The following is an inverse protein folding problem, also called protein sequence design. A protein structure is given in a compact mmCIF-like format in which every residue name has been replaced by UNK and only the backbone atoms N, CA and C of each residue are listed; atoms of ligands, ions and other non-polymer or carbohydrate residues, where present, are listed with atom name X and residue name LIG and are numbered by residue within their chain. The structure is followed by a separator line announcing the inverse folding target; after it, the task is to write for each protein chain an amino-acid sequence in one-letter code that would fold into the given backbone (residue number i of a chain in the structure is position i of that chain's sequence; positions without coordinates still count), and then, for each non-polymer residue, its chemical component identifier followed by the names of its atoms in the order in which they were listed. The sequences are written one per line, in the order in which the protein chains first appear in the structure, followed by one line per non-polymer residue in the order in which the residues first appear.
data_IF_793846765388
#
_entry.id   IF_793846765388
#
_cell.length_a   1.000
_cell.length_b   1.000
_cell.length_c   1.000
_cell.angle_alpha   90.00
_cell.angle_beta   90.00
_cell.angle_gamma   90.00
#
_symmetry.space_group_name_H-M   'P 1'
#
loop_
_entity.id
_entity.type
_entity.pdbx_description
1 polymer ?
#
# COMPACT_ATOMS: atom_id res chain seq x y z
N UNK A 1 -25.33 58.36 -2.89
CA UNK A 1 -26.21 57.50 -4.17
C UNK A 1 -25.05 56.34 -4.78
N UNK A 2 -25.17 55.18 -4.42
CA UNK A 2 -24.27 54.02 -4.44
C UNK A 2 -24.38 53.51 -5.91
N UNK A 3 -23.21 53.80 -7.01
CA UNK A 3 -23.56 53.35 -7.95
C UNK A 3 -23.38 51.98 -7.74
N UNK A 4 -24.46 51.73 -8.87
CA UNK A 4 -24.48 50.40 -8.96
C UNK A 4 -24.29 49.58 -10.26
N UNK A 5 -23.20 48.88 -10.22
CA UNK A 5 -22.33 48.56 -11.47
C UNK A 5 -23.50 47.17 -12.62
N UNK A 6 -24.36 46.01 -11.54
CA UNK A 6 -25.55 45.68 -12.37
C UNK A 6 -26.51 46.28 -13.18
N UNK A 7 -27.18 47.87 -12.72
CA UNK A 7 -27.81 48.01 -13.20
C UNK A 7 -27.44 48.31 -14.44
N UNK A 8 -26.27 49.08 -15.19
CA UNK A 8 -25.24 49.50 -15.97
C UNK A 8 -24.96 48.73 -17.23
N UNK A 9 -24.79 47.30 -16.63
CA UNK A 9 -24.50 46.16 -16.91
C UNK A 9 -25.68 45.46 -18.05
N UNK A 10 -26.85 45.79 -17.21
CA UNK A 10 -28.08 45.06 -17.77
C UNK A 10 -28.67 46.13 -19.19
N UNK A 11 -28.52 47.29 -18.92
CA UNK A 11 -29.10 48.30 -19.68
C UNK A 11 -28.20 47.98 -21.42
N UNK A 12 -27.01 47.84 -21.02
CA UNK A 12 -25.93 47.46 -21.98
C UNK A 12 -25.99 46.27 -22.49
N UNK A 13 -26.02 45.21 -22.32
CA UNK A 13 -26.52 44.08 -22.92
C UNK A 13 -27.84 43.95 -23.46
N UNK A 14 -29.11 44.97 -23.11
CA UNK A 14 -30.25 45.35 -23.53
C UNK A 14 -30.23 46.24 -24.75
N UNK A 15 -28.97 47.03 -25.06
CA UNK A 15 -28.79 47.92 -26.06
C UNK A 15 -27.92 47.35 -27.36
N UNK A 16 -26.82 46.72 -26.97
CA UNK A 16 -26.08 46.09 -27.45
C UNK A 16 -26.86 44.51 -28.26
N UNK A 17 -28.22 43.85 -27.88
CA UNK A 17 -29.11 42.98 -28.44
C UNK A 17 -27.90 41.32 -27.88
N UNK A 18 -26.67 41.41 -26.72
CA UNK A 18 -25.89 40.70 -26.62
C UNK A 18 -26.06 40.10 -25.54
N UNK A 19 -26.59 38.86 -24.91
CA UNK A 19 -26.44 38.48 -23.61
C UNK A 19 -25.21 38.16 -23.20
N UNK A 20 -24.56 38.55 -22.27
CA UNK A 20 -22.95 37.19 -21.84
C UNK A 20 -23.55 36.07 -21.35
N UNK A 21 -23.84 35.04 -22.03
CA UNK A 21 -23.94 33.82 -21.88
C UNK A 21 -23.12 32.80 -21.14
N UNK A 22 -22.04 33.22 -20.14
CA UNK A 22 -20.60 32.65 -19.82
C UNK A 22 -21.05 32.62 -18.97
N UNK A 23 -20.21 31.13 -18.08
CA UNK A 23 -20.37 31.00 -16.56
C UNK A 23 -19.15 31.69 -15.63
N UNK A 24 -19.30 32.74 -14.73
CA UNK A 24 -18.33 33.65 -14.10
C UNK A 24 -16.88 32.41 -14.25
N UNK A 25 -16.01 33.36 -14.47
CA UNK A 25 -14.19 32.49 -14.34
C UNK A 25 -14.10 31.96 -12.90
N UNK A 26 -14.46 32.45 -11.49
CA UNK A 26 -14.45 31.51 -10.87
C UNK A 26 -15.12 30.41 -10.72
N UNK A 27 -16.10 30.45 -10.91
CA UNK A 27 -16.99 28.72 -11.25
C UNK A 27 -15.98 28.06 -12.26
N UNK A 28 -15.85 28.33 -13.53
CA UNK A 28 -14.94 27.12 -14.19
C UNK A 28 -13.53 26.73 -13.33
N UNK A 29 -12.69 28.16 -12.61
CA UNK A 29 -11.08 28.19 -11.75
C UNK A 29 -11.64 27.34 -10.95
N UNK A 30 -12.89 27.28 -10.09
CA UNK A 30 -13.71 26.33 -8.82
C UNK A 30 -13.43 25.00 -8.90
N UNK A 31 -14.24 24.29 -10.67
CA UNK A 31 -14.45 23.19 -10.83
C UNK A 31 -13.07 22.45 -11.34
N UNK A 32 -12.13 23.51 -12.02
CA UNK A 32 -10.76 22.89 -11.99
C UNK A 32 -10.16 22.54 -11.23
N UNK A 33 -9.71 23.46 -10.21
CA UNK A 33 -9.21 23.46 -8.60
C UNK A 33 -9.87 22.24 -8.15
N UNK A 34 -10.91 22.16 -7.80
CA UNK A 34 -11.43 20.35 -7.18
C UNK A 34 -10.87 19.35 -7.79
N UNK A 35 -11.11 19.19 -9.62
CA UNK A 35 -10.39 18.28 -10.23
C UNK A 35 -9.09 18.05 -10.28
N UNK A 36 -8.31 18.90 -10.04
CA UNK A 36 -6.90 18.74 -9.51
C UNK A 36 -6.58 18.24 -8.47
N UNK A 37 -7.53 18.56 -7.25
CA UNK A 37 -7.58 17.89 -6.05
C UNK A 37 -8.11 16.60 -5.64
N UNK A 38 -8.55 16.35 -6.84
CA UNK A 38 -9.38 15.02 -6.67
C UNK A 38 -8.26 14.08 -7.40
N UNK A 39 -7.58 14.21 -8.50
CA UNK A 39 -6.77 13.94 -9.14
C UNK A 39 -5.81 13.48 -8.41
N UNK A 40 -5.46 14.68 -7.62
CA UNK A 40 -3.93 14.51 -7.10
C UNK A 40 -4.21 13.66 -5.41
N UNK A 41 -5.37 13.37 -4.90
CA UNK A 41 -5.87 12.32 -3.68
C UNK A 41 -5.77 11.55 -4.42
N UNK A 42 -6.35 10.96 -5.52
CA UNK A 42 -6.29 9.68 -6.01
C UNK A 42 -5.39 8.85 -5.91
N UNK A 43 -4.06 9.73 -6.62
CA UNK A 43 -2.35 9.21 -6.73
C UNK A 43 -1.72 9.19 -5.43
N UNK A 44 -1.67 10.40 -4.64
CA UNK A 44 -1.34 10.59 -3.63
C UNK A 44 -1.67 9.41 -2.32
N UNK A 45 -2.94 9.43 -1.93
CA UNK A 45 -3.52 8.37 -0.81
C UNK A 45 -3.16 7.18 -0.98
N UNK A 46 -3.34 6.48 -1.90
CA UNK A 46 -2.72 5.02 -1.76
C UNK A 46 -1.39 4.39 -1.40
N UNK A 47 -0.55 5.80 -2.46
CA UNK A 47 0.87 5.24 -2.34
C UNK A 47 1.40 5.43 -0.90
N UNK A 48 0.98 6.83 0.07
CA UNK A 48 1.28 7.20 1.43
C UNK A 48 0.74 5.99 2.32
N UNK A 49 -0.43 5.45 2.06
CA UNK A 49 -0.99 3.96 2.74
C UNK A 49 0.13 3.13 2.67
N UNK A 50 0.37 2.88 1.46
CA UNK A 50 1.37 1.44 1.23
C UNK A 50 2.61 1.94 1.72
N UNK A 51 3.09 2.68 1.91
CA UNK A 51 4.09 3.16 2.43
C UNK A 51 4.31 2.98 4.11
N UNK A 52 3.36 3.30 4.39
CA UNK A 52 3.04 3.25 6.10
C UNK A 52 2.56 1.89 6.64
N UNK A 53 2.33 0.97 5.06
CA UNK A 53 2.13 -0.42 5.75
C UNK A 53 3.00 -1.26 5.54
N UNK A 54 3.73 -0.55 4.46
CA UNK A 54 5.29 -1.46 4.12
C UNK A 54 6.12 -1.11 5.31
N UNK A 55 6.25 -0.22 5.92
CA UNK A 55 7.35 -0.04 6.79
C UNK A 55 7.48 -0.48 8.25
N UNK A 56 6.39 -0.83 8.45
CA UNK A 56 6.13 -2.11 9.24
C UNK A 56 6.30 -3.47 9.37
N UNK A 57 6.53 -3.57 7.78
CA UNK A 57 6.35 -5.33 7.69
C UNK A 57 7.96 -6.00 8.07
N UNK A 58 8.09 -6.75 8.82
CA UNK A 58 9.25 -7.89 8.45
C UNK A 58 9.16 -9.16 8.08
N UNK A 59 10.05 -9.72 7.66
CA UNK A 59 10.32 -10.74 7.06
C UNK A 59 10.92 -11.82 7.69
N UNK A 60 10.54 -12.70 8.24
CA UNK A 60 11.07 -13.60 9.15
C UNK A 60 11.09 -14.62 8.28
N UNK A 61 12.31 -15.94 8.26
CA UNK A 61 12.85 -16.47 7.83
C UNK A 61 13.14 -17.88 8.21
N UNK A 62 12.05 -18.90 8.21
CA UNK A 62 12.32 -20.27 9.29
C UNK A 62 12.56 -21.36 8.50
N UNK A 63 13.53 -22.11 8.86
CA UNK A 63 13.47 -23.41 8.59
C UNK A 63 12.50 -24.72 9.12
N UNK A 64 11.76 -25.08 8.61
CA UNK A 64 11.22 -26.16 9.21
C UNK A 64 11.43 -27.34 9.19
N UNK A 65 11.47 -28.30 9.46
CA UNK A 65 12.28 -29.61 9.95
C UNK A 65 10.73 -30.90 9.88
N UNK A 66 10.37 -31.33 8.85
CA UNK A 66 9.40 -31.91 8.94
C UNK A 66 8.74 -32.51 7.22
N UNK A 67 7.71 -33.05 7.65
CA UNK A 67 6.63 -33.48 5.85
C UNK A 67 6.12 -32.20 5.56
N UNK A 68 6.48 -31.67 3.97
CA UNK A 68 5.57 -30.54 3.13
C UNK A 68 4.39 -30.46 3.64
N UNK A 69 3.70 -31.45 3.38
CA UNK A 69 1.95 -31.48 3.36
C UNK A 69 1.91 -30.77 5.00
N UNK A 70 2.50 -31.33 6.00
CA UNK A 70 1.88 -30.86 7.74
C UNK A 70 2.57 -29.80 7.54
N UNK A 71 3.63 -28.65 6.92
CA UNK A 71 3.58 -27.42 6.90
C UNK A 71 3.15 -26.81 6.00
N UNK A 72 2.38 -27.06 4.76
CA UNK A 72 1.18 -26.00 4.28
C UNK A 72 -0.07 -25.96 5.18
N UNK A 73 -0.43 -27.18 5.92
CA UNK A 73 -1.63 -27.17 6.84
C UNK A 73 -1.32 -25.79 7.99
N UNK A 74 -0.24 -25.87 8.18
CA UNK A 74 0.19 -25.14 9.27
C UNK A 74 0.24 -23.52 8.85
N UNK A 75 1.03 -23.39 7.71
CA UNK A 75 1.27 -21.99 6.99
C UNK A 75 0.13 -21.37 6.92
N UNK A 76 -0.95 -22.10 6.12
CA UNK A 76 -2.25 -21.90 6.11
C UNK A 76 -3.12 -21.46 7.33
N UNK A 77 -2.75 -21.73 8.21
CA UNK A 77 -3.76 -21.35 10.23
C UNK A 77 -2.57 -20.33 10.27
N UNK A 78 -1.59 -20.03 10.34
CA UNK A 78 -0.91 -19.09 10.51
C UNK A 78 -1.48 -17.87 9.48
N UNK A 79 -1.10 -18.07 8.31
CA UNK A 79 -1.64 -16.87 7.71
C UNK A 79 -3.09 -16.77 8.16
N UNK A 80 -3.89 -16.97 8.66
CA UNK A 80 -5.05 -16.72 9.40
C UNK A 80 -4.70 -15.54 10.89
N UNK A 81 -3.81 -15.48 10.81
CA UNK A 81 -3.39 -14.96 12.51
C UNK A 81 -3.81 -13.69 11.93
N UNK A 82 -4.06 -12.30 13.34
CA UNK A 82 -4.01 -11.34 12.65
C UNK A 82 -2.61 -10.90 12.89
N UNK A 83 -1.67 -9.83 12.31
CA UNK A 83 -0.91 -9.54 11.55
C UNK A 83 -0.04 -10.21 11.03
N UNK A 84 -0.32 -11.15 10.43
CA UNK A 84 0.50 -11.93 9.63
C UNK A 84 -0.40 -11.58 7.96
N UNK A 85 0.46 -11.29 7.19
CA UNK A 85 0.12 -10.84 5.75
C UNK A 85 0.49 -11.70 4.78
N UNK A 86 1.52 -12.01 4.81
CA UNK A 86 2.10 -13.32 3.71
C UNK A 86 3.05 -14.70 4.13
N UNK A 87 2.72 -15.61 3.84
CA UNK A 87 3.31 -16.58 4.05
C UNK A 87 3.97 -17.56 2.69
N UNK A 88 5.17 -17.47 2.82
CA UNK A 88 5.64 -18.14 1.04
C UNK A 88 6.39 -19.42 1.83
N UNK A 89 5.84 -20.29 1.11
CA UNK A 89 6.61 -21.99 1.44
C UNK A 89 7.94 -21.28 -0.06
N UNK A 90 9.09 -22.21 0.29
CA UNK A 90 10.13 -22.41 -0.92
C UNK A 90 9.92 -23.64 -1.79
N UNK A 91 9.98 -23.51 -3.19
CA UNK A 91 9.51 -24.48 -3.90
C UNK A 91 10.60 -25.73 -3.89
N UNK A 92 11.96 -25.59 -3.39
CA UNK A 92 13.01 -26.35 -3.42
C UNK A 92 13.55 -26.87 -2.05
N UNK A 93 12.92 -26.49 -0.58
CA UNK A 93 13.11 -26.76 0.49
C UNK A 93 11.73 -26.47 1.27
N UNK A 94 12.19 -26.58 2.69
CA UNK A 94 11.47 -26.43 3.97
C UNK A 94 11.47 -25.00 4.40
N UNK A 95 11.87 -24.17 3.43
CA UNK A 95 12.11 -22.61 3.94
C UNK A 95 11.14 -21.57 4.08
N UNK A 96 10.14 -21.34 5.05
CA UNK A 96 9.08 -20.13 4.99
C UNK A 96 10.00 -18.56 4.90
N UNK A 97 9.16 -18.26 4.32
CA UNK A 97 9.29 -16.64 4.92
C UNK A 97 7.81 -16.22 4.94
N UNK A 98 7.84 -15.63 6.16
CA UNK A 98 6.49 -15.38 6.90
C UNK A 98 6.60 -13.77 6.90
N UNK A 99 5.89 -12.91 6.57
CA UNK A 99 6.02 -11.52 5.92
C UNK A 99 4.90 -10.86 7.28
N UNK A 100 4.96 -9.97 8.23
CA UNK A 100 4.41 -10.28 9.95
C UNK A 100 4.11 -8.49 9.49
N UNK A 101 3.28 -7.83 10.15
CA UNK A 101 3.44 -6.78 10.96
C UNK A 101 4.02 -6.31 12.34
N UNK A 102 5.21 -5.93 12.77
CA UNK A 102 5.93 -5.96 13.52
C UNK A 102 5.07 -5.29 15.13
N UNK A 103 4.19 -4.16 14.64
CA UNK A 103 3.39 -3.97 16.02
C UNK A 103 2.30 -4.78 16.49
N UNK A 104 1.67 -5.64 15.51
CA UNK A 104 1.04 -6.60 16.15
C UNK A 104 1.40 -8.22 16.67
N UNK A 105 2.28 -8.41 15.69
CA UNK A 105 2.98 -9.80 16.21
C UNK A 105 4.84 -9.87 15.95
N UNK A 106 5.43 -10.77 16.85
CA UNK A 106 6.82 -10.52 17.30
C UNK A 106 6.99 -12.08 16.65
N UNK A 107 8.28 -12.13 16.45
CA UNK A 107 9.31 -13.23 15.62
C UNK A 107 9.14 -14.10 16.76
N UNK A 108 9.17 -13.95 18.26
CA UNK A 108 8.92 -15.00 19.53
C UNK A 108 7.45 -15.05 19.69
N UNK A 109 6.36 -14.78 19.30
CA UNK A 109 4.99 -15.52 19.05
C UNK A 109 4.99 -16.32 18.10
N UNK A 110 5.03 -15.81 17.05
CA UNK A 110 5.36 -17.21 15.58
C UNK A 110 6.55 -17.96 16.25
N UNK A 111 7.33 -18.02 16.40
CA UNK A 111 8.19 -19.21 17.32
C UNK A 111 7.32 -20.15 17.82
N UNK A 112 6.43 -19.28 18.98
CA UNK A 112 5.83 -19.98 20.29
C UNK A 112 4.71 -20.82 19.80
N UNK A 113 4.15 -20.39 17.98
CA UNK A 113 3.03 -21.03 17.59
C UNK A 113 3.47 -21.83 16.98
N UNK A 114 4.74 -22.14 16.17
CA UNK A 114 5.17 -23.05 15.49
C UNK A 114 5.58 -24.28 16.82
N UNK A 115 6.01 -23.91 18.04
CA UNK A 115 6.24 -25.23 18.89
C UNK A 115 4.93 -25.41 19.61
N UNK A 116 3.94 -24.22 19.78
CA UNK A 116 2.62 -25.66 20.37
C UNK A 116 2.18 -26.42 19.11
N UNK A 117 2.37 -25.98 17.85
CA UNK A 117 1.55 -27.00 16.78
C UNK A 117 2.79 -28.20 16.34
N UNK A 118 3.57 -28.67 17.58
CA UNK A 118 4.54 -29.22 17.36
C UNK A 118 5.69 -29.16 16.11
N UNK A 119 5.71 -28.24 15.43
CA UNK A 119 6.61 -28.15 14.30
C UNK A 119 8.09 -27.65 14.56
N UNK A 120 9.06 -28.39 14.60
CA UNK A 120 10.20 -27.90 14.97
C UNK A 120 10.64 -27.09 13.75
N UNK A 121 10.60 -25.26 14.50
CA UNK A 121 10.75 -24.27 13.14
C UNK A 121 12.50 -23.03 13.96
N UNK A 122 13.40 -23.32 12.94
CA UNK A 122 14.18 -22.57 13.37
C UNK A 122 14.62 -21.61 12.74
N UNK A 123 14.20 -20.08 13.38
CA UNK A 123 14.45 -19.17 12.79
C UNK A 123 16.28 -18.58 12.15
N UNK A 124 15.95 -18.67 10.58
CA UNK A 124 17.62 -18.39 10.36
C UNK A 124 17.59 -16.72 10.09
N UNK A 125 16.81 -15.86 10.02
CA UNK A 125 16.41 -14.12 9.84
C UNK A 125 15.66 -13.82 10.09
N UNK A 126 15.88 -12.47 10.39
CA UNK A 126 14.48 -11.58 10.47
C UNK A 126 15.20 -10.28 10.16
N UNK A 127 14.70 -9.94 8.67
CA UNK A 127 15.08 -8.94 7.48
C UNK A 127 14.18 -7.70 7.98
N UNK A 128 14.15 -6.52 7.71
CA UNK A 128 12.78 -5.48 6.75
C UNK A 128 12.67 -5.91 5.48
N UNK A 129 10.88 -6.03 5.13
CA UNK A 129 10.13 -6.64 4.18
C UNK A 129 11.50 -6.10 2.76
N UNK A 130 10.97 -4.60 3.05
CA UNK A 130 11.87 -3.23 1.93
C UNK A 130 13.61 -3.86 1.77
N UNK A 131 14.13 -4.21 2.60
CA UNK A 131 15.35 -4.67 2.48
C UNK A 131 15.75 -5.88 1.72
N UNK A 132 14.88 -6.78 1.89
CA UNK A 132 14.57 -8.01 1.08
C UNK A 132 14.27 -7.66 -0.14
N UNK A 133 13.13 -6.99 -0.85
CA UNK A 133 12.91 -6.50 -1.73
C UNK A 133 13.49 -5.68 -2.83
N UNK A 134 14.79 -4.48 -1.92
CA UNK A 134 15.98 -4.25 -2.44
C UNK A 134 16.65 -5.26 -3.10
N UNK A 135 17.15 -6.06 -1.65
CA UNK A 135 18.28 -7.35 -2.43
C UNK A 135 17.70 -8.33 -3.61
N UNK A 136 16.70 -8.66 -3.75
CA UNK A 136 15.61 -9.57 -4.93
C UNK A 136 15.83 -8.67 -6.34
N UNK A 137 15.53 -7.54 -5.91
CA UNK A 137 16.04 -6.56 -7.20
C UNK A 137 17.04 -6.97 -7.47
N UNK A 138 18.22 -6.85 -6.78
CA UNK A 138 19.86 -6.33 -7.19
C UNK A 138 20.54 -7.58 -7.47
N UNK A 139 19.91 -8.88 -7.07
CA UNK A 139 20.41 -10.93 -7.33
C UNK A 139 19.67 -10.53 -8.94
N UNK A 140 18.32 -10.52 -9.11
CA UNK A 140 17.18 -10.17 -10.25
C UNK A 140 18.25 -9.53 -11.62
N UNK A 141 18.58 -8.32 -11.32
CA UNK A 141 19.58 -7.49 -11.77
C UNK A 141 20.87 -7.85 -12.40
N UNK A 142 21.33 -8.80 -11.28
CA UNK A 142 22.47 -9.18 -11.74
C UNK A 142 22.65 -10.50 -12.33
N UNK A 143 21.38 -11.68 -12.24
CA UNK A 143 20.77 -12.59 -13.32
C UNK A 143 20.67 -12.68 -14.75
N UNK A 144 20.37 -11.64 -14.75
CA UNK A 144 19.90 -10.83 -16.38
C UNK A 144 21.01 -10.52 -16.63
N UNK A 145 22.15 -9.89 -16.20
CA UNK A 145 23.66 -9.40 -16.84
C UNK A 145 24.72 -10.54 -16.99
N UNK A 146 24.49 -11.69 -17.26
CA UNK A 146 25.05 -12.33 -18.19
C UNK A 146 24.89 -13.51 -18.95
#
# INVERSE_FOLDING_TARGET
MSYDLEKYREKRERVLGVKKRGLGFAYVAGLVSLAILLGLGLVVIPRSIAFLQNRQLEDAIYKLSGERAKAELLLAELKGQDGVREVILDPHGLRVVVTFNKEKLDTARISAFFLQKGAQAVLLNEIGHHQRLHTMKKEAAQEMGQ
#
